data_IF_962423921819
#
_entry.id   IF_962423921819
#
_cell.length_a   1.000
_cell.length_b   1.000
_cell.length_c   1.000
_cell.angle_alpha   90.00
_cell.angle_beta   90.00
_cell.angle_gamma   90.00
#
_symmetry.space_group_name_H-M   'P 1'
#
loop_
_entity.id
_entity.type
_entity.pdbx_description
1 polymer ?
#
# COMPACT_ATOMS: atom_id res chain seq x y z
N UNK A 1 15.24 20.35 -3.75
CA UNK A 1 14.04 20.74 -3.85
C UNK A 1 13.73 19.40 -4.53
N UNK A 2 12.72 18.83 -4.62
CA UNK A 2 11.87 18.01 -5.52
C UNK A 2 11.89 17.94 -6.75
N UNK A 3 12.86 16.95 -8.00
CA UNK A 3 12.97 17.04 -9.20
C UNK A 3 11.60 16.22 -9.55
N UNK A 4 10.91 16.52 -10.82
CA UNK A 4 9.74 16.12 -11.66
C UNK A 4 10.66 14.41 -12.25
N UNK A 5 9.89 13.30 -11.18
CA UNK A 5 10.47 12.16 -12.09
C UNK A 5 11.63 11.30 -10.48
N UNK A 6 11.44 12.11 -9.58
CA UNK A 6 12.42 11.36 -8.22
C UNK A 6 11.40 10.77 -7.35
N UNK A 7 11.95 9.36 -6.98
CA UNK A 7 10.31 9.09 -6.25
C UNK A 7 11.18 8.61 -4.69
N UNK A 8 10.81 8.65 -3.50
CA UNK A 8 11.00 8.99 -2.49
C UNK A 8 11.51 7.25 -1.75
N UNK A 9 12.93 7.29 -0.95
CA UNK A 9 13.09 5.95 -0.57
C UNK A 9 12.53 5.61 0.68
N UNK A 10 12.52 6.24 1.60
CA UNK A 10 12.13 6.39 3.14
C UNK A 10 10.61 7.20 3.20
N UNK A 11 9.28 7.21 2.25
CA UNK A 11 8.46 7.33 2.51
C UNK A 11 7.41 5.96 2.03
N UNK A 12 7.39 5.14 3.80
CA UNK A 12 6.54 3.43 3.20
C UNK A 12 5.46 3.62 3.62
N UNK A 13 4.13 3.27 2.63
CA UNK A 13 3.18 3.53 2.64
C UNK A 13 2.80 1.57 2.19
N UNK A 14 1.52 1.36 2.13
CA UNK A 14 0.59 0.24 1.89
C UNK A 14 -0.40 0.42 1.14
N UNK A 15 0.37 -0.05 -0.56
CA UNK A 15 -0.42 0.32 -1.74
C UNK A 15 -1.59 -0.96 -1.53
N UNK A 16 -2.71 -0.87 -2.17
CA UNK A 16 -3.42 -1.56 -2.07
C UNK A 16 -4.46 -1.50 -3.70
N UNK A 17 -4.82 -2.58 -4.55
CA UNK A 17 -5.47 -2.51 -5.53
C UNK A 17 -6.80 -2.35 -5.31
N UNK A 18 -7.28 -1.38 -6.16
CA UNK A 18 -8.96 -1.14 -5.99
C UNK A 18 -9.69 -2.28 -5.83
N UNK A 19 -9.91 -3.04 -6.80
CA UNK A 19 -10.54 -4.03 -6.93
C UNK A 19 -11.03 -4.83 -5.39
N UNK A 20 -9.52 -5.31 -5.57
CA UNK A 20 -9.32 -6.16 -3.85
C UNK A 20 -10.01 -4.90 -2.67
N UNK A 21 -9.58 -3.95 -2.53
CA UNK A 21 -10.35 -2.72 -1.39
C UNK A 21 -11.82 -3.06 -1.52
N UNK A 22 -12.11 -2.69 -2.94
CA UNK A 22 -13.31 -2.46 -3.13
C UNK A 22 -14.36 -3.75 -2.72
N UNK A 23 -13.74 -5.21 -2.45
CA UNK A 23 -14.57 -6.56 -2.54
C UNK A 23 -14.17 -6.51 -0.88
N UNK A 24 -13.19 -5.95 -0.28
CA UNK A 24 -12.74 -6.41 1.08
C UNK A 24 -14.03 -5.20 1.69
N UNK A 25 -14.12 -4.37 1.07
CA UNK A 25 -15.32 -3.15 1.74
C UNK A 25 -16.88 -3.84 1.73
N UNK A 26 -17.25 -4.26 0.97
CA UNK A 26 -18.25 -5.08 0.47
C UNK A 26 -18.51 -6.01 1.69
N UNK A 27 -17.33 -7.07 1.98
CA UNK A 27 -17.88 -8.31 2.79
C UNK A 27 -17.80 -7.45 4.38
N UNK A 28 -16.88 -6.54 4.35
CA UNK A 28 -16.84 -5.60 5.41
C UNK A 28 -18.44 -5.60 5.99
N UNK A 29 -19.20 -4.66 5.01
CA UNK A 29 -20.41 -4.28 5.10
C UNK A 29 -21.76 -5.17 5.84
N UNK A 30 -21.31 -6.62 5.21
CA UNK A 30 -21.91 -7.99 5.16
C UNK A 30 -21.62 -8.40 7.15
N UNK A 31 -20.35 -7.90 8.16
CA UNK A 31 -20.29 -8.41 9.07
C UNK A 31 -20.63 -7.34 10.28
N UNK A 32 -20.99 -8.13 11.40
CA UNK A 32 -21.52 -7.49 12.68
C UNK A 32 -20.06 -6.99 13.57
N UNK A 33 -19.59 -6.17 12.81
CA UNK A 33 -18.09 -6.20 13.33
C UNK A 33 -18.26 -4.02 13.79
N UNK A 34 -18.01 -3.22 14.70
CA UNK A 34 -17.83 -2.08 14.75
C UNK A 34 -16.16 -1.57 15.33
N UNK A 35 -15.63 -0.73 15.07
CA UNK A 35 -14.36 0.60 15.49
C UNK A 35 -13.52 0.39 14.22
N UNK A 36 -12.34 1.20 14.61
CA UNK A 36 -11.32 1.71 13.56
C UNK A 36 -10.71 0.14 13.13
N UNK A 37 -10.72 -0.26 12.00
CA UNK A 37 -10.02 -1.35 11.26
C UNK A 37 -9.07 -0.65 9.79
N UNK A 38 -8.03 -1.43 9.95
CA UNK A 38 -6.97 -0.84 8.87
C UNK A 38 -7.16 -1.88 7.66
N UNK A 39 -7.40 -0.90 6.81
CA UNK A 39 -7.41 -2.41 5.48
C UNK A 39 -6.69 -1.55 3.85
N UNK A 40 -5.42 -2.57 3.97
CA UNK A 40 -4.68 -1.98 2.72
C UNK A 40 -4.11 -3.61 2.35
N UNK A 41 -3.17 -3.11 1.07
CA UNK A 41 -2.71 -4.47 0.29
C UNK A 41 -1.41 -5.11 1.12
N UNK A 42 -0.79 -6.39 1.14
CA UNK A 42 -0.05 -6.83 2.29
C UNK A 42 1.64 -6.36 2.46
N UNK A 43 1.77 -5.46 0.85
CA UNK A 43 3.12 -5.10 1.13
C UNK A 43 3.14 -4.09 1.66
N UNK A 44 4.40 -2.94 2.68
CA UNK A 44 4.67 -2.26 2.58
C UNK A 44 6.12 -2.06 1.68
N UNK A 45 5.58 -0.58 1.44
CA UNK A 45 6.21 -0.51 0.21
C UNK A 45 6.88 1.06 0.10
N UNK A 46 8.01 1.05 0.49
CA UNK A 46 8.86 2.88 -0.29
C UNK A 46 7.82 3.49 -1.88
N UNK A 47 7.57 4.99 -1.79
CA UNK A 47 7.44 5.81 -3.04
C UNK A 47 8.10 4.68 -4.34
N UNK A 48 9.70 4.55 -4.12
CA UNK A 48 10.17 4.16 -4.81
C UNK A 48 9.97 2.96 -5.14
N UNK A 49 10.35 2.00 -4.48
CA UNK A 49 9.88 1.05 -4.84
C UNK A 49 8.47 0.57 -5.75
N UNK A 50 7.74 1.25 -4.67
CA UNK A 50 6.66 1.18 -5.88
C UNK A 50 6.49 1.68 -6.82
N UNK A 51 6.85 3.22 -7.79
CA UNK A 51 7.31 3.29 -8.89
C UNK A 51 7.62 2.32 -9.47
N UNK A 52 9.17 1.62 -9.16
CA UNK A 52 10.08 0.69 -9.81
C UNK A 52 9.05 -0.79 -10.26
N UNK A 53 8.15 -0.85 -9.66
CA UNK A 53 7.40 -1.97 -10.16
C UNK A 53 6.36 -1.56 -11.01
N UNK A 54 5.41 -0.35 -11.00
CA UNK A 54 4.83 0.05 -11.80
C UNK A 54 5.88 0.64 -13.45
N UNK A 55 6.83 0.88 -13.53
CA UNK A 55 7.31 1.33 -14.64
C UNK A 55 8.30 -0.01 -15.21
N UNK A 56 8.21 -1.17 -14.27
CA UNK A 56 8.88 -2.10 -14.63
C UNK A 56 10.68 -2.05 -14.71
N UNK A 57 10.96 -0.80 -13.89
CA UNK A 57 12.58 -0.81 -14.76
C UNK A 57 12.97 0.59 -13.47
N UNK A 58 13.99 0.78 -13.08
CA UNK A 58 14.51 1.35 -11.87
C UNK A 58 14.36 2.48 -12.43
N UNK A 59 14.43 3.63 -11.23
CA UNK A 59 13.39 5.18 -11.18
C UNK A 59 14.19 6.15 -10.40
N UNK A 60 14.88 7.14 -10.22
CA UNK A 60 15.48 8.13 -10.37
C UNK A 60 15.14 7.89 -8.61
N UNK A 61 15.94 8.47 -7.47
CA UNK A 61 15.55 8.44 -6.24
C UNK A 61 16.23 9.12 -5.16
N UNK A 62 15.72 9.64 -4.12
CA UNK A 62 15.93 10.77 -3.48
C UNK A 62 15.15 10.22 -1.96
N UNK A 63 16.01 11.08 -0.83
CA UNK A 63 15.19 10.81 0.50
C UNK A 63 14.34 12.42 0.28
N UNK A 64 12.80 11.76 1.26
CA UNK A 64 11.94 12.77 1.60
C UNK A 64 11.89 13.70 2.76
N UNK A 65 11.73 15.18 2.50
CA UNK A 65 11.54 16.00 3.25
C UNK A 65 11.55 15.80 5.13
N UNK A 66 12.40 16.08 5.37
CA UNK A 66 11.91 15.68 7.07
C UNK A 66 10.58 16.36 7.89
N UNK A 67 9.88 17.36 6.81
CA UNK A 67 8.08 17.52 6.88
C UNK A 67 7.22 16.48 6.86
N UNK A 68 7.62 15.48 6.47
CA UNK A 68 6.88 14.65 5.80
C UNK A 68 6.70 13.01 6.70
N UNK A 69 5.46 12.61 7.12
CA UNK A 69 5.21 11.28 7.58
C UNK A 69 6.17 10.35 6.53
N UNK A 70 7.31 9.56 7.58
CA UNK A 70 8.22 8.85 6.47
C UNK A 70 7.32 7.34 6.61
N UNK A 71 7.12 6.62 7.91
CA UNK A 71 6.27 5.46 8.04
C UNK A 71 4.79 5.84 8.01
N UNK A 72 4.23 4.83 7.02
CA UNK A 72 2.13 5.13 7.37
C UNK A 72 2.20 4.03 6.87
N UNK A 73 3.22 2.68 6.86
CA UNK A 73 2.33 1.61 6.70
C UNK A 73 0.96 0.96 7.76
N UNK A 74 0.43 0.83 7.28
CA UNK A 74 -0.86 0.13 7.88
C UNK A 74 -1.00 -1.11 8.09
N UNK A 75 -0.65 -1.48 9.61
CA UNK A 75 -0.93 -3.22 10.37
C UNK A 75 -2.63 -3.79 10.08
N UNK A 76 -2.46 -4.59 8.94
CA UNK A 76 -3.98 -4.78 8.78
C UNK A 76 -4.14 -6.06 9.26
N UNK A 77 -3.27 -6.56 9.78
CA UNK A 77 -3.13 -8.27 10.02
C UNK A 77 -4.63 -8.90 10.12
N UNK A 78 -5.16 -7.94 11.45
CA UNK A 78 -6.67 -8.19 11.95
C UNK A 78 -7.99 -8.04 10.43
N UNK A 79 -7.54 -7.47 9.94
CA UNK A 79 -8.50 -7.46 8.64
C UNK A 79 -8.15 -8.59 7.79
N UNK A 80 -6.90 -9.15 7.67
CA UNK A 80 -6.53 -10.13 6.84
C UNK A 80 -6.97 -11.28 7.66
N UNK A 81 -7.06 -11.77 8.64
CA UNK A 81 -8.07 -12.67 9.82
C UNK A 81 -9.13 -12.65 9.17
N UNK A 82 -9.70 -11.60 9.69
CA UNK A 82 -11.45 -11.45 9.22
C UNK A 82 -12.16 -11.84 8.11
N UNK A 83 -10.76 -11.14 7.16
CA UNK A 83 -11.82 -11.41 5.83
C UNK A 83 -11.50 -12.35 4.67
N UNK A 84 -12.34 -13.41 4.07
CA UNK A 84 -12.03 -14.40 3.01
C UNK A 84 -11.44 -13.69 1.71
N UNK A 85 -11.49 -12.13 1.72
CA UNK A 85 -11.42 -11.24 0.37
C UNK A 85 -9.30 -11.18 0.38
N UNK A 86 -9.32 -11.30 -0.51
CA UNK A 86 -8.26 -11.33 -0.37
C UNK A 86 -6.88 -9.98 -1.36
N UNK A 87 -6.25 -9.12 0.16
CA UNK A 87 -5.98 -7.95 -0.06
C UNK A 87 -4.31 -8.14 -0.56
N UNK A 88 -4.37 -8.76 -1.83
CA UNK A 88 -2.90 -8.92 -2.32
C UNK A 88 -2.10 -7.53 -2.34
N UNK A 89 -0.91 -7.92 -2.00
CA UNK A 89 0.22 -7.46 -2.07
C UNK A 89 0.70 -6.86 -3.67
N UNK A 90 1.21 -5.77 -3.76
CA UNK A 90 1.65 -4.63 -5.09
C UNK A 90 2.42 -5.54 -5.83
N UNK A 91 3.50 -6.25 -5.34
CA UNK A 91 4.45 -7.00 -5.67
C UNK A 91 3.55 -8.36 -6.56
N UNK A 92 2.45 -8.58 -5.95
CA UNK A 92 1.70 -10.10 -6.72
C UNK A 92 0.90 -9.45 -7.84
N UNK A 93 0.23 -7.96 -7.54
CA UNK A 93 -0.43 -7.57 -8.67
C UNK A 93 0.80 -7.00 -9.57
N UNK A 94 1.74 -6.69 -9.18
CA UNK A 94 2.41 -6.54 -10.70
C UNK A 94 3.28 -7.41 -10.76
N UNK A 95 2.76 -8.68 -10.71
CA UNK A 95 3.73 -9.90 -10.97
C UNK A 95 3.46 -10.14 -12.62
N UNK A 96 4.54 -10.51 -13.45
CA UNK A 96 3.87 -10.70 -14.98
C UNK A 96 4.72 -12.28 -15.04
#
# INVERSE_FOLDING_TARGET
AHRPGTWFTNELRSPVQVTDLASALLELAELDIAGPLHVAGADGLSRAELATLIAGRTVETAEAPPTRPLDCRLDSSRAQALLRTRLRGAREVFAS
#
